data_IF_509562806662
#
_entry.id   IF_509562806662
#
_cell.length_a   1.000
_cell.length_b   1.000
_cell.length_c   1.000
_cell.angle_alpha   90.00
_cell.angle_beta   90.00
_cell.angle_gamma   90.00
#
_symmetry.space_group_name_H-M   'P 1'
#
loop_
_entity.id
_entity.type
_entity.pdbx_description
1 polymer ?
#
# COMPACT_ATOMS: atom_id res chain seq x y z
N UNK A 1 4.75 -4.58 13.40
CA UNK A 1 5.61 -3.71 13.55
C UNK A 1 5.09 -2.24 13.07
N UNK A 2 4.96 -1.34 13.72
CA UNK A 2 4.94 0.14 13.19
C UNK A 2 6.02 1.42 13.35
N UNK A 3 5.35 2.25 11.91
CA UNK A 3 7.12 3.07 11.60
C UNK A 3 6.22 3.85 11.26
N UNK A 4 6.52 5.31 11.16
CA UNK A 4 6.04 6.47 10.20
C UNK A 4 7.49 6.34 9.43
N UNK A 5 6.87 5.99 8.21
CA UNK A 5 8.21 6.36 7.09
C UNK A 5 7.74 6.05 5.66
N UNK A 6 8.77 6.18 4.67
CA UNK A 6 8.05 5.74 3.32
C UNK A 6 7.37 7.26 2.62
N UNK A 7 6.74 8.28 3.18
CA UNK A 7 5.99 9.70 2.79
C UNK A 7 6.84 10.19 1.74
N UNK A 8 8.33 9.55 1.27
CA UNK A 8 9.09 10.06 -0.10
C UNK A 8 10.32 8.91 -0.41
N UNK A 9 10.41 9.01 -1.73
CA UNK A 9 11.44 7.79 -2.57
C UNK A 9 12.10 7.12 -1.62
N UNK A 10 13.05 7.73 -0.94
CA UNK A 10 14.18 7.13 -0.28
C UNK A 10 13.57 6.24 1.05
N UNK A 11 12.58 6.31 1.49
CA UNK A 11 11.73 5.64 2.20
C UNK A 11 10.63 4.60 2.03
N UNK A 12 10.50 4.98 0.95
CA UNK A 12 10.01 3.91 -0.01
C UNK A 12 10.53 2.39 -0.73
N UNK A 13 11.56 3.05 -1.00
CA UNK A 13 12.74 2.16 -1.40
C UNK A 13 13.50 1.19 -0.53
N UNK A 14 13.31 1.89 0.20
CA UNK A 14 14.09 0.69 1.47
C UNK A 14 13.01 -0.05 2.21
N UNK A 15 11.49 0.16 2.44
CA UNK A 15 11.03 -0.73 2.59
C UNK A 15 11.00 -1.88 1.44
N UNK A 16 10.79 -1.34 0.13
CA UNK A 16 10.46 -2.31 -1.13
C UNK A 16 11.87 -3.24 -0.63
N UNK A 17 13.09 -2.61 -0.31
CA UNK A 17 14.52 -3.55 -0.25
C UNK A 17 14.06 -4.65 0.94
N UNK A 18 13.30 -4.50 2.04
CA UNK A 18 13.22 -5.15 3.17
C UNK A 18 12.26 -5.97 2.68
N UNK A 19 11.17 -5.59 2.04
CA UNK A 19 10.10 -6.56 1.44
C UNK A 19 10.59 -7.91 0.44
N UNK A 20 11.65 -7.63 -0.33
CA UNK A 20 12.64 -8.41 -1.08
C UNK A 20 13.24 -9.87 -0.26
N UNK A 21 13.52 -9.16 0.74
CA UNK A 21 14.27 -10.45 1.90
C UNK A 21 13.36 -11.01 2.27
N UNK A 22 12.25 -11.02 2.83
CA UNK A 22 10.83 -11.63 3.10
C UNK A 22 10.62 -12.57 2.54
N UNK A 23 10.03 -13.98 2.84
CA UNK A 23 9.41 -15.04 2.34
C UNK A 23 8.73 -14.71 2.36
N UNK A 24 7.52 -15.05 1.02
CA UNK A 24 6.24 -14.79 1.21
C UNK A 24 5.82 -15.22 0.01
N UNK A 25 4.47 -15.69 -0.22
CA UNK A 25 3.95 -15.64 -1.95
C UNK A 25 3.27 -15.05 -2.81
N UNK A 26 2.37 -14.32 -1.51
CA UNK A 26 1.78 -12.71 -2.30
C UNK A 26 2.00 -11.80 -1.23
N UNK A 27 2.24 -10.72 -1.90
CA UNK A 27 1.83 -9.41 -1.28
C UNK A 27 0.61 -9.18 -1.54
N UNK A 28 0.34 -8.42 0.03
CA UNK A 28 -1.83 -7.67 -0.13
C UNK A 28 -0.68 -6.54 0.28
N UNK A 29 -1.03 -5.06 -0.52
CA UNK A 29 -0.53 -3.90 -0.10
C UNK A 29 -1.82 -3.38 0.07
N UNK A 30 -2.40 -2.72 1.47
CA UNK A 30 -2.86 -1.55 1.93
C UNK A 30 -2.94 -0.57 1.57
N UNK A 31 -2.94 0.49 0.89
CA UNK A 31 -2.05 1.75 0.68
C UNK A 31 -3.43 2.75 0.55
N UNK A 32 -2.62 3.61 1.95
CA UNK A 32 -3.52 5.27 1.66
C UNK A 32 -2.62 6.29 1.25
N UNK A 33 -2.82 7.58 0.56
CA UNK A 33 -2.00 8.05 0.06
C UNK A 33 -2.02 9.59 0.43
N UNK A 34 -0.97 10.79 0.92
CA UNK A 34 -1.44 12.42 0.95
C UNK A 34 -2.21 12.61 -0.72
N UNK A 35 -3.05 13.51 -0.99
CA UNK A 35 -2.74 13.95 -1.72
C UNK A 35 -1.60 15.04 -2.46
N UNK A 36 -0.63 14.91 -3.22
CA UNK A 36 0.17 15.18 -3.15
C UNK A 36 1.28 15.06 -4.61
N UNK A 37 1.43 16.13 -5.31
CA UNK A 37 1.75 16.24 -6.57
C UNK A 37 2.67 14.87 -6.72
N UNK A 38 3.44 14.39 -5.96
CA UNK A 38 4.60 13.60 -6.36
C UNK A 38 4.22 11.54 -5.75
N UNK A 39 2.95 11.63 -5.85
CA UNK A 39 2.83 10.22 -5.49
C UNK A 39 2.79 9.59 -6.93
N UNK A 40 2.70 9.51 -7.77
CA UNK A 40 3.16 8.70 -9.10
C UNK A 40 4.42 8.50 -9.15
N UNK A 41 5.41 9.10 -8.49
CA UNK A 41 6.86 8.98 -8.39
C UNK A 41 7.27 7.70 -7.81
N UNK A 42 6.42 7.45 -5.91
CA UNK A 42 6.17 6.34 -5.19
C UNK A 42 5.79 5.60 -6.10
N UNK A 43 4.38 5.71 -6.56
CA UNK A 43 3.64 4.27 -7.20
C UNK A 43 4.20 3.41 -8.10
N UNK A 44 5.34 4.03 -9.06
CA UNK A 44 6.00 4.11 -9.86
C UNK A 44 6.78 2.92 -9.72
N UNK A 45 7.46 3.05 -8.00
CA UNK A 45 8.68 1.98 -7.79
C UNK A 45 7.77 1.23 -7.16
N UNK A 46 6.50 0.62 -6.90
CA UNK A 46 5.50 -0.17 -6.15
C UNK A 46 5.70 -1.81 -7.07
N UNK A 47 5.59 -2.70 -6.64
CA UNK A 47 5.79 -3.94 -7.11
C UNK A 47 4.50 -4.27 -7.98
N UNK A 48 4.56 -4.34 -9.05
CA UNK A 48 3.39 -4.65 -9.72
C UNK A 48 2.52 -6.18 -9.46
N UNK A 49 3.09 -7.02 -8.91
CA UNK A 49 2.72 -8.16 -8.82
C UNK A 49 1.82 -8.35 -6.87
N UNK A 50 1.95 -7.61 -6.42
CA UNK A 50 1.36 -7.65 -5.36
C UNK A 50 -0.43 -6.97 -5.44
N UNK A 51 -0.88 -7.51 -4.45
CA UNK A 51 -2.48 -7.16 -4.83
C UNK A 51 -2.47 -5.88 -3.97
N UNK A 52 -3.20 -5.20 -4.51
CA UNK A 52 -3.64 -3.45 -4.10
C UNK A 52 -4.78 -3.59 -3.39
N UNK A 53 -5.40 -3.11 -2.05
CA UNK A 53 -5.94 -2.19 -1.19
C UNK A 53 -6.48 -0.77 -1.05
N UNK A 54 -6.77 -0.40 -2.51
CA UNK A 54 -6.53 1.26 -2.25
C UNK A 54 -7.58 1.71 -1.17
N UNK A 55 -7.44 2.62 -0.27
CA UNK A 55 -8.13 3.60 0.81
C UNK A 55 -7.53 5.07 1.02
N UNK A 56 -8.25 5.51 1.75
CA UNK A 56 -8.17 6.71 2.10
C UNK A 56 -7.75 6.67 3.31
N UNK A 57 -6.66 7.30 3.60
CA UNK A 57 -5.43 7.55 4.46
C UNK A 57 -6.41 8.42 5.70
N UNK A 58 -7.04 8.09 6.57
CA UNK A 58 -7.36 8.72 7.82
C UNK A 58 -6.94 10.01 8.27
N UNK A 59 -6.35 11.24 7.23
CA UNK A 59 -5.66 12.55 7.50
C UNK A 59 -6.42 13.55 6.93
N UNK A 60 -6.17 14.89 6.92
CA UNK A 60 -7.12 16.04 6.51
C UNK A 60 -6.42 15.53 4.92
N UNK A 61 -5.67 15.45 4.48
CA UNK A 61 -5.07 15.54 3.06
C UNK A 61 -5.29 14.03 2.54
N UNK A 62 -5.77 13.17 3.03
CA UNK A 62 -5.85 11.92 2.56
C UNK A 62 -6.76 12.06 0.96
N UNK A 63 -5.81 11.30 0.43
CA UNK A 63 -6.23 11.01 -1.28
C UNK A 63 -7.60 10.21 -1.33
N UNK A 64 -8.59 10.26 -1.88
CA UNK A 64 -9.64 9.80 -1.93
C UNK A 64 -9.07 8.44 -2.87
N UNK A 65 -9.60 7.29 -2.49
CA UNK A 65 -9.36 5.94 -2.60
C UNK A 65 -9.47 5.88 -4.38
N UNK A 66 -10.70 6.42 -5.34
CA UNK A 66 -11.02 6.02 -6.23
C UNK A 66 -10.02 6.33 -6.90
N UNK A 67 -9.86 7.68 -6.76
CA UNK A 67 -9.09 8.26 -7.17
C UNK A 67 -7.43 7.81 -7.42
N UNK A 68 -6.88 7.49 -6.22
CA UNK A 68 -5.36 6.73 -6.00
C UNK A 68 -5.35 5.73 -7.21
N UNK A 69 -6.83 4.73 -6.77
CA UNK A 69 -7.12 3.46 -7.55
C UNK A 69 -6.91 3.87 -9.47
N UNK A 70 -7.34 4.71 -9.49
CA UNK A 70 -7.55 5.36 -11.26
C UNK A 70 -5.68 5.81 -11.43
N UNK A 71 -5.23 6.72 -10.39
CA UNK A 71 -3.92 6.74 -11.06
C UNK A 71 -2.83 5.53 -10.29
N UNK A 72 -3.05 4.71 -9.75
CA UNK A 72 -2.11 3.53 -10.05
C UNK A 72 -2.35 2.61 -10.70
N UNK A 73 -3.76 2.36 -11.90
CA UNK A 73 -4.11 1.95 -12.61
C UNK A 73 -2.62 2.80 -13.64
N UNK A 74 -2.49 3.47 -13.69
CA UNK A 74 -1.14 3.87 -15.00
C UNK A 74 -0.21 3.37 -14.81
N UNK A 75 0.72 2.98 -13.68
CA UNK A 75 1.46 2.83 -13.65
C UNK A 75 1.64 1.07 -13.27
N UNK A 76 0.55 0.43 -13.77
CA UNK A 76 0.01 -1.48 -13.89
C UNK A 76 -0.34 -1.56 -12.46
N UNK A 77 -0.49 -0.78 -11.00
CA UNK A 77 -0.98 -1.53 -9.90
C UNK A 77 -2.34 -1.34 -10.12
N UNK A 78 -3.26 -3.19 -9.54
CA UNK A 78 -4.45 -3.24 -9.92
C UNK A 78 -4.85 -3.50 -8.31
N UNK A 79 -5.92 -3.36 -7.86
CA UNK A 79 -6.39 -3.44 -6.95
C UNK A 79 -8.09 -3.06 -6.80
N UNK A 80 -8.21 -2.80 -5.80
CA UNK A 80 -9.81 -2.41 -5.78
C UNK A 80 -9.91 -1.72 -4.67
N UNK A 81 -10.94 -0.59 -4.48
CA UNK A 81 -11.29 0.25 -3.46
C UNK A 81 -11.98 0.04 -2.43
N UNK A 82 -11.83 0.64 -1.19
CA UNK A 82 -12.05 0.93 0.10
C UNK A 82 -12.68 1.97 0.36
N UNK A 83 -13.53 1.79 1.65
CA UNK A 83 -14.05 2.82 2.24
C UNK A 83 -13.20 3.24 3.31
N UNK A 84 -12.45 3.15 3.91
CA UNK A 84 -11.40 2.97 4.99
C UNK A 84 -10.42 1.98 5.37
N UNK A 85 -9.09 2.21 5.36
CA UNK A 85 -8.07 1.76 6.17
C UNK A 85 -8.50 0.30 6.67
N UNK A 86 -9.70 0.48 7.63
CA UNK A 86 -10.29 -0.90 8.38
C UNK A 86 -10.87 -1.94 7.32
N UNK A 87 -11.51 -1.13 6.14
CA UNK A 87 -11.97 -2.54 5.74
C UNK A 87 -11.10 -2.53 4.31
N UNK A 88 -9.92 -1.94 4.09
CA UNK A 88 -9.16 -2.79 3.40
C UNK A 88 -8.33 -3.22 3.89
N UNK A 89 -7.63 -3.17 4.90
CA UNK A 89 -7.40 -4.60 5.95
C UNK A 89 -7.75 -5.83 5.99
N UNK A 90 -9.10 -5.35 6.40
CA UNK A 90 -10.46 -6.73 6.86
C UNK A 90 -10.32 -7.46 5.24
N UNK A 91 -10.54 -6.74 4.03
CA UNK A 91 -10.36 -7.45 2.83
C UNK A 91 -9.59 -8.08 2.54
N UNK A 92 -7.98 -7.57 2.87
CA UNK A 92 -7.01 -8.32 2.57
C UNK A 92 -6.48 -9.83 3.78
N UNK A 93 -7.13 -8.96 5.06
CA UNK A 93 -6.80 -10.80 5.68
C UNK A 93 -7.49 -11.93 5.14
N UNK A 94 -8.85 -11.32 4.40
CA UNK A 94 -9.94 -12.53 4.00
C UNK A 94 -9.23 -13.52 2.28
N UNK A 95 -8.20 -12.48 1.60
CA UNK A 95 -7.78 -12.45 0.90
C UNK A 95 -6.65 -13.40 0.96
N UNK A 96 -5.79 -13.20 1.86
CA UNK A 96 -4.42 -13.45 2.34
C UNK A 96 -4.39 -15.22 3.17
N UNK A 97 -3.63 -16.11 2.37
CA UNK A 97 -4.04 -17.02 3.43
C UNK A 97 -1.96 -17.47 3.72
N UNK A 98 -1.88 -18.57 4.48
CA UNK A 98 -0.82 -18.21 5.62
C UNK A 98 0.62 -18.10 4.86
N UNK A 99 0.75 -18.42 4.06
CA UNK A 99 2.62 -17.71 2.99
C UNK A 99 2.35 -16.44 2.38
N UNK A 100 1.09 -15.94 2.91
CA UNK A 100 0.69 -14.36 2.36
C UNK A 100 1.59 -13.65 3.16
N UNK A 101 1.83 -12.46 2.96
CA UNK A 101 2.45 -10.80 3.78
C UNK A 101 1.40 -10.13 3.44
N UNK A 102 0.67 -9.45 4.50
CA UNK A 102 0.06 -8.36 4.35
C UNK A 102 0.96 -7.13 4.49
N UNK A 103 0.92 -6.07 4.16
CA UNK A 103 1.82 -4.55 4.24
C UNK A 103 0.50 -3.59 4.15
N UNK A 104 0.62 -2.73 5.37
CA UNK A 104 -0.65 -1.82 5.34
C UNK A 104 0.68 0.10 5.05
N UNK A 105 0.41 0.51 4.53
CA UNK A 105 1.25 1.70 4.13
C UNK A 105 0.51 2.75 3.54
N UNK A 106 1.89 4.04 3.50
CA UNK A 106 1.21 5.04 2.70
C UNK A 106 2.35 6.08 2.59
N UNK A 107 1.47 7.40 2.32
CA UNK A 107 2.56 8.56 2.47
C UNK A 107 2.88 8.92 4.17
N UNK A 108 2.37 8.92 5.07
CA UNK A 108 2.40 9.25 6.26
C UNK A 108 2.54 7.85 7.30
N UNK A 109 2.60 6.60 6.76
CA UNK A 109 2.61 5.88 8.09
C UNK A 109 2.86 3.92 7.08
N UNK A 110 3.41 3.24 7.76
CA UNK A 110 3.77 1.77 7.54
C UNK A 110 3.80 1.40 8.62
N UNK A 111 3.02 0.07 8.59
CA UNK A 111 2.61 -1.05 9.40
C UNK A 111 2.54 -2.30 8.54
N UNK A 112 2.72 -3.48 9.25
CA UNK A 112 3.51 -4.64 8.50
C UNK A 112 2.59 -5.72 9.05
N UNK A 113 2.17 -6.77 8.80
CA UNK A 113 1.75 -7.70 9.51
C UNK A 113 1.98 -9.13 8.31
N UNK A 114 2.36 -10.24 9.22
CA UNK A 114 2.44 -11.72 8.46
C UNK A 114 1.21 -12.44 8.71
N UNK A 115 0.56 -13.26 7.60
CA UNK A 115 -0.73 -14.05 7.58
C UNK A 115 -0.65 -15.56 8.12
#
# INVERSE_FOLDING_TARGET
MYKRQGHNEAGVKLILQQLEKMDYEQLHFVIGMVNDKDIGKILKMLPKEARYYFVKANIPRGLAAEKLQATAKKYGLKGRKYSSVRNGLRAAKRAAVESDMIFIGGSTFVVAEVV
#
